data_IF_312528790253
#
_entry.id   IF_312528790253
#
_cell.length_a   1.000
_cell.length_b   1.000
_cell.length_c   1.000
_cell.angle_alpha   90.00
_cell.angle_beta   90.00
_cell.angle_gamma   90.00
#
_symmetry.space_group_name_H-M   'P 1'
#
loop_
_entity.id
_entity.type
_entity.pdbx_description
1 polymer ?
#
# COMPACT_ATOMS: atom_id res chain seq x y z
N UNK A 1 22.66 -38.42 37.38
CA UNK A 1 21.07 -37.83 37.34
C UNK A 1 20.57 -37.01 36.35
N UNK A 2 20.00 -37.69 35.20
CA UNK A 2 18.80 -36.87 34.17
C UNK A 2 18.07 -35.35 34.91
N UNK A 3 18.31 -34.24 34.61
CA UNK A 3 17.58 -33.41 35.33
C UNK A 3 16.84 -33.05 33.49
N UNK A 4 15.59 -33.02 33.75
CA UNK A 4 14.70 -32.55 32.29
C UNK A 4 14.23 -31.36 32.81
N UNK A 5 14.47 -30.15 31.86
CA UNK A 5 14.70 -29.07 32.09
C UNK A 5 13.36 -28.82 30.92
N UNK A 6 12.07 -28.24 31.31
CA UNK A 6 10.94 -27.93 30.70
C UNK A 6 11.61 -26.66 29.66
N UNK A 7 10.83 -26.86 28.55
CA UNK A 7 11.45 -25.55 27.48
C UNK A 7 9.97 -25.43 27.12
N UNK A 8 9.71 -23.98 27.12
CA UNK A 8 8.26 -23.33 26.72
C UNK A 8 8.82 -22.23 25.34
N UNK A 9 7.95 -22.79 24.10
CA UNK A 9 8.74 -21.73 23.04
C UNK A 9 6.95 -21.37 22.72
N UNK A 10 7.54 -19.56 22.84
CA UNK A 10 6.79 -18.54 22.75
C UNK A 10 6.23 -18.53 21.30
N UNK A 11 5.16 -18.41 21.31
CA UNK A 11 4.20 -18.16 20.02
C UNK A 11 4.48 -17.08 18.81
N UNK A 12 5.15 -17.29 17.53
CA UNK A 12 5.24 -15.78 16.82
C UNK A 12 3.02 -15.57 16.25
N UNK A 13 3.30 -14.28 16.52
CA UNK A 13 1.76 -12.92 15.55
C UNK A 13 2.33 -13.41 14.65
N UNK A 14 1.63 -13.71 13.13
CA UNK A 14 1.74 -13.41 11.89
C UNK A 14 0.52 -12.78 11.61
N UNK A 15 0.56 -11.95 10.72
CA UNK A 15 -0.49 -11.44 9.80
C UNK A 15 0.21 -10.43 8.31
N UNK A 16 -0.98 -10.70 7.85
CA UNK A 16 -0.88 -9.86 6.30
C UNK A 16 -1.39 -8.05 5.97
N UNK A 17 -0.75 -7.53 5.67
CA UNK A 17 -1.46 -6.23 4.99
C UNK A 17 -1.40 -6.12 3.33
N UNK A 18 -2.08 -5.34 2.86
CA UNK A 18 -1.84 -4.80 2.32
C UNK A 18 -1.96 -3.02 1.41
N UNK A 19 -1.23 -2.89 0.99
CA UNK A 19 -1.23 -1.52 0.33
C UNK A 19 -0.84 -0.84 -0.70
N UNK A 20 -1.26 0.34 -1.06
CA UNK A 20 -0.85 0.96 -2.35
C UNK A 20 0.54 0.37 -3.24
N UNK A 21 0.96 0.77 -4.13
CA UNK A 21 2.14 0.94 -5.09
C UNK A 21 2.53 2.91 -4.39
N UNK A 22 3.72 2.46 -4.14
CA UNK A 22 4.41 4.02 -4.05
C UNK A 22 3.97 4.36 -2.79
N UNK A 23 3.35 3.69 -2.19
CA UNK A 23 3.15 4.00 -0.29
C UNK A 23 4.39 4.34 0.17
N UNK A 24 4.32 5.55 1.58
CA UNK A 24 5.81 6.05 2.22
C UNK A 24 5.81 4.45 2.87
N UNK A 25 6.75 4.56 3.53
CA UNK A 25 7.74 3.37 4.47
C UNK A 25 7.05 3.54 5.62
N UNK A 26 6.83 4.68 6.01
CA UNK A 26 6.23 5.51 7.96
C UNK A 26 4.75 4.80 7.63
N UNK A 27 3.78 4.71 6.41
CA UNK A 27 2.28 3.90 6.03
C UNK A 27 2.39 2.59 6.24
N UNK A 28 3.40 2.13 5.96
CA UNK A 28 3.62 0.98 5.87
C UNK A 28 4.25 0.09 7.22
N UNK A 29 5.08 0.97 7.68
CA UNK A 29 4.56 0.61 9.51
C UNK A 29 3.54 0.86 10.44
N UNK A 30 2.80 1.95 9.61
CA UNK A 30 1.54 2.55 10.83
C UNK A 30 0.57 0.84 10.66
N UNK A 31 0.56 0.48 9.58
CA UNK A 31 -0.47 -0.42 9.06
C UNK A 31 0.23 -1.82 9.53
N UNK A 32 1.31 -1.85 9.41
CA UNK A 32 1.81 -3.01 9.70
C UNK A 32 1.67 -3.03 11.51
N UNK A 33 1.71 -2.17 11.88
CA UNK A 33 1.88 -2.00 13.62
C UNK A 33 1.08 -2.14 13.81
N UNK A 34 -0.52 -1.47 13.03
CA UNK A 34 -2.17 -1.91 13.60
C UNK A 34 -2.41 -3.29 13.60
N UNK A 35 -2.00 -3.89 12.52
CA UNK A 35 -2.12 -5.22 11.96
C UNK A 35 -1.70 -6.22 13.20
N UNK A 36 -0.51 -5.82 13.82
CA UNK A 36 0.06 -6.37 15.09
C UNK A 36 -0.07 -6.44 15.98
N UNK A 37 -1.25 -5.33 16.40
CA UNK A 37 -2.06 -4.97 17.72
C UNK A 37 -3.25 -5.61 17.58
N UNK A 38 -3.82 -5.70 16.40
CA UNK A 38 -4.88 -6.88 15.88
C UNK A 38 -4.96 -8.42 16.23
N UNK A 39 -3.98 -8.61 15.53
CA UNK A 39 -3.44 -10.05 15.78
C UNK A 39 -2.81 -10.61 17.17
N UNK A 40 -1.93 -9.73 18.09
CA UNK A 40 -1.90 -9.83 19.02
C UNK A 40 -2.81 -9.75 20.63
N UNK A 41 -3.70 -9.34 20.05
CA UNK A 41 -4.71 -9.01 20.65
C UNK A 41 -5.92 -10.34 20.21
N UNK A 42 -5.92 -11.09 19.63
CA UNK A 42 -7.15 -11.56 19.07
C UNK A 42 -7.19 -13.10 19.95
N UNK A 43 -8.08 -13.60 20.00
CA UNK A 43 -8.33 -15.12 21.00
C UNK A 43 -7.49 -16.20 20.84
N UNK A 44 -7.08 -16.42 19.33
CA UNK A 44 -6.57 -17.54 18.90
C UNK A 44 -5.09 -17.12 19.45
N UNK A 45 -4.30 -16.04 19.07
CA UNK A 45 -2.99 -15.75 19.96
C UNK A 45 -2.82 -16.02 21.16
N UNK A 46 -3.65 -15.32 21.74
CA UNK A 46 -4.04 -15.55 23.11
C UNK A 46 -3.71 -17.00 24.10
N UNK A 47 -4.89 -17.49 23.42
CA UNK A 47 -4.65 -18.91 23.72
C UNK A 47 -3.68 -19.76 23.81
N UNK A 48 -2.49 -18.79 22.65
CA UNK A 48 -1.32 -19.82 22.65
C UNK A 48 -0.25 -19.55 23.38
N UNK A 49 -0.63 -18.04 23.68
CA UNK A 49 0.41 -17.78 25.08
C UNK A 49 0.61 -18.76 26.26
N UNK A 50 1.61 -18.99 26.80
CA UNK A 50 1.39 -19.58 28.44
C UNK A 50 0.46 -19.33 29.57
N UNK A 51 0.05 -20.37 30.02
CA UNK A 51 -0.60 -19.92 31.47
C UNK A 51 -0.52 -18.64 32.10
N UNK A 52 -1.45 -17.60 32.35
CA UNK A 52 -0.84 -16.80 33.48
C UNK A 52 -0.64 -15.75 32.59
N UNK A 53 0.07 -15.75 31.46
CA UNK A 53 0.26 -14.53 30.45
C UNK A 53 -0.59 -13.59 30.28
N UNK A 54 0.02 -11.86 30.49
CA UNK A 54 -0.70 -10.79 30.64
C UNK A 54 0.03 -9.41 29.94
N UNK A 55 -0.55 -8.42 30.01
CA UNK A 55 -0.03 -6.91 29.56
C UNK A 55 0.64 -7.47 27.81
N UNK A 56 -0.31 -7.93 27.48
CA UNK A 56 0.26 -7.96 26.05
C UNK A 56 0.23 -6.67 24.93
N UNK A 57 1.58 -6.25 24.67
CA UNK A 57 1.87 -4.79 24.11
C UNK A 57 2.45 -4.47 23.11
N UNK A 58 2.10 -3.84 22.04
CA UNK A 58 2.48 -4.09 20.94
C UNK A 58 3.37 -2.86 20.37
N UNK A 59 4.76 -3.00 20.73
CA UNK A 59 5.93 -2.15 20.68
C UNK A 59 6.34 -0.83 19.11
N UNK A 60 7.40 -0.28 19.22
CA UNK A 60 7.41 0.36 18.11
C UNK A 60 8.31 -0.31 17.16
N UNK A 61 8.05 0.10 16.02
CA UNK A 61 9.01 -0.52 14.48
C UNK A 61 10.29 0.08 14.46
N UNK A 62 11.09 -0.46 14.96
CA UNK A 62 12.94 0.05 14.99
C UNK A 62 13.57 -0.17 13.80
N UNK A 63 13.16 -1.36 12.94
CA UNK A 63 13.89 -2.19 11.74
C UNK A 63 13.34 -0.70 10.38
N UNK A 64 14.84 -0.69 9.88
CA UNK A 64 14.28 0.10 8.49
C UNK A 64 13.27 -0.73 7.53
N UNK A 65 12.38 0.00 6.82
CA UNK A 65 10.96 -0.51 5.98
C UNK A 65 12.19 -0.02 4.45
N UNK A 66 12.53 -0.53 3.87
CA UNK A 66 12.75 -0.66 2.69
C UNK A 66 11.95 0.07 1.81
N UNK A 67 11.98 1.12 1.05
CA UNK A 67 11.45 2.21 0.54
C UNK A 67 10.60 0.60 -0.93
N UNK A 68 11.76 0.10 -0.99
CA UNK A 68 11.37 -0.93 -2.45
C UNK A 68 10.24 -1.59 -2.13
N UNK A 69 9.88 -1.57 -0.93
CA UNK A 69 8.70 -2.71 -0.70
C UNK A 69 7.16 -2.46 -1.37
N UNK A 70 7.56 -1.37 -1.52
CA UNK A 70 5.91 -1.30 -2.17
C UNK A 70 6.36 -0.12 -3.71
N UNK A 71 7.34 -0.61 -4.12
CA UNK A 71 8.34 0.03 -6.02
C UNK A 71 7.02 -0.52 -6.82
N UNK A 72 6.84 -1.89 -6.57
CA UNK A 72 5.84 -2.84 -7.71
C UNK A 72 4.73 -3.61 -6.93
N UNK A 73 3.14 -3.76 -7.50
CA UNK A 73 2.27 -4.43 -6.99
C UNK A 73 2.93 -6.26 -6.86
N UNK A 74 2.07 -6.52 -5.87
CA UNK A 74 2.32 -8.40 -6.04
C UNK A 74 2.11 -8.79 -4.69
N UNK A 75 2.25 -9.66 -4.02
CA UNK A 75 1.90 -10.67 -2.86
C UNK A 75 3.33 -11.01 -2.18
N UNK A 76 3.20 -11.04 -0.91
CA UNK A 76 4.43 -10.93 0.17
C UNK A 76 5.69 -10.11 -0.54
N UNK A 77 5.98 -8.88 -0.54
CA UNK A 77 6.95 -8.20 -0.79
C UNK A 77 7.51 -7.91 -0.23
N UNK A 78 7.56 -8.17 1.58
CA UNK A 78 8.53 -8.23 2.51
C UNK A 78 7.70 -8.68 3.48
N UNK A 79 8.55 -8.77 4.64
CA UNK A 79 7.60 -8.93 5.89
C UNK A 79 8.22 -7.92 6.90
N UNK A 80 7.26 -7.08 7.79
CA UNK A 80 7.51 -6.05 8.53
C UNK A 80 7.52 -6.93 10.13
N UNK A 81 8.72 -6.18 11.28
CA UNK A 81 8.68 -7.18 12.37
C UNK A 81 8.40 -5.69 13.36
N UNK A 82 7.24 -6.39 14.25
CA UNK A 82 6.67 -5.79 14.93
C UNK A 82 6.97 -6.72 16.02
N UNK A 83 7.99 -5.36 17.71
CA UNK A 83 7.71 -6.30 18.64
C UNK A 83 6.54 -6.42 19.24
N UNK A 84 6.62 -7.48 19.93
CA UNK A 84 5.24 -7.77 21.05
C UNK A 84 5.72 -8.49 22.35
N UNK A 85 5.12 -7.59 23.18
CA UNK A 85 6.01 -8.04 24.45
C UNK A 85 4.36 -8.22 25.03
N UNK A 86 4.93 -9.63 26.26
CA UNK A 86 3.76 -9.84 27.19
C UNK A 86 4.91 -10.66 28.60
N UNK A 87 3.95 -10.10 30.01
CA UNK A 87 4.40 -10.89 31.03
C UNK A 87 3.72 -12.63 31.64
N UNK A 88 5.00 -12.87 32.34
CA UNK A 88 4.68 -14.73 32.65
C UNK A 88 4.81 -14.50 33.74
N UNK A 89 4.92 -15.11 34.80
CA UNK A 89 5.37 -15.05 35.89
C UNK A 89 6.09 -13.70 36.63
N UNK A 90 5.70 -12.61 36.31
CA UNK A 90 6.67 -11.24 36.28
C UNK A 90 7.49 -11.18 35.20
N UNK A 91 7.61 -11.69 34.75
CA UNK A 91 9.11 -11.65 33.72
C UNK A 91 8.52 -11.15 32.62
N UNK A 92 9.33 -10.33 31.44
CA UNK A 92 8.85 -10.10 30.65
C UNK A 92 9.23 -10.34 28.88
N UNK A 93 8.71 -10.82 28.25
CA UNK A 93 9.33 -11.74 26.94
C UNK A 93 9.04 -10.74 26.01
N UNK A 94 9.76 -10.73 25.07
CA UNK A 94 9.75 -10.02 23.67
C UNK A 94 9.61 -11.24 22.68
N UNK A 95 8.78 -11.25 21.65
CA UNK A 95 9.16 -12.06 20.12
C UNK A 95 8.07 -10.65 19.21
N UNK A 96 8.85 -10.64 18.15
CA UNK A 96 8.79 -9.87 16.94
C UNK A 96 7.73 -10.91 16.31
N UNK A 97 6.35 -9.99 16.15
CA UNK A 97 4.91 -10.34 15.12
C UNK A 97 5.79 -9.94 13.73
N UNK A 98 5.31 -11.04 13.07
CA UNK A 98 5.63 -11.20 11.41
C UNK A 98 4.51 -10.84 10.50
N UNK A 99 5.15 -9.63 10.13
CA UNK A 99 3.69 -8.83 9.33
C UNK A 99 4.01 -8.94 7.64
N UNK A 100 3.37 -9.92 6.85
CA UNK A 100 3.47 -9.89 5.51
C UNK A 100 2.84 -8.89 4.55
N UNK A 101 3.76 -8.10 4.08
CA UNK A 101 3.26 -6.35 3.16
C UNK A 101 2.63 -7.63 1.33
N UNK A 102 1.78 -7.50 1.41
CA UNK A 102 1.29 -7.38 -0.02
C UNK A 102 1.24 -5.67 -0.58
N UNK A 103 0.99 -5.49 -2.05
CA UNK A 103 1.15 -4.54 -2.63
C UNK A 103 0.26 -4.26 -3.75
N UNK A 104 -1.04 -3.48 -3.86
CA UNK A 104 -1.91 -3.60 -4.76
C UNK A 104 -1.20 -2.04 -5.52
N UNK A 105 -1.92 -2.58 -7.20
CA UNK A 105 -1.24 -1.58 -7.80
C UNK A 105 -2.51 -1.46 -8.95
N UNK A 106 -2.94 -0.26 -9.43
CA UNK A 106 -3.77 0.15 -10.45
C UNK A 106 -2.57 0.53 -11.89
N UNK A 107 -3.51 0.07 -13.06
CA UNK A 107 -3.33 0.31 -14.33
C UNK A 107 -3.87 1.25 -15.31
N UNK A 108 -3.15 2.21 -16.08
CA UNK A 108 -3.62 3.04 -16.79
C UNK A 108 -4.32 3.04 -18.31
N UNK A 109 -5.48 3.13 -19.35
CA UNK A 109 -4.97 2.65 -20.61
C UNK A 109 -4.80 4.29 -21.11
N UNK A 110 -4.46 4.48 -22.20
CA UNK A 110 -4.67 5.57 -22.89
C UNK A 110 -5.60 6.47 -23.21
N UNK A 111 -5.60 7.54 -22.88
CA UNK A 111 -6.74 9.01 -23.37
C UNK A 111 -6.25 9.63 -24.69
N UNK A 112 -7.11 9.92 -25.11
CA UNK A 112 -6.69 10.78 -26.86
C UNK A 112 -7.18 12.31 -26.39
N UNK A 113 -6.76 13.27 -26.83
CA UNK A 113 -7.35 14.48 -27.20
C UNK A 113 -6.42 15.48 -28.52
N UNK A 114 -7.62 16.18 -28.98
CA UNK A 114 -7.14 17.16 -29.99
C UNK A 114 -6.31 18.19 -29.27
N UNK A 115 -5.47 18.45 -29.97
CA UNK A 115 -4.09 19.53 -29.61
C UNK A 115 -5.05 21.07 -29.49
N UNK A 116 -4.92 21.85 -28.00
CA UNK A 116 -5.87 23.06 -27.49
C UNK A 116 -6.56 22.07 -26.95
N UNK A 117 -7.29 21.09 -26.84
CA UNK A 117 -8.10 20.77 -26.31
C UNK A 117 -7.98 20.50 -24.79
N UNK A 118 -8.67 19.90 -23.53
CA UNK A 118 -8.29 19.46 -22.15
C UNK A 118 -8.92 18.50 -22.45
N UNK A 119 -8.17 16.66 -21.96
CA UNK A 119 -9.04 15.76 -21.59
C UNK A 119 -10.10 15.92 -20.93
N UNK A 120 -10.98 15.28 -20.98
CA UNK A 120 -12.19 14.98 -20.60
C UNK A 120 -11.67 14.45 -19.31
N UNK A 121 -12.65 14.61 -18.00
CA UNK A 121 -11.89 14.23 -16.36
C UNK A 121 -12.69 13.01 -16.53
N UNK A 122 -14.10 12.35 -16.90
CA UNK A 122 -14.30 11.42 -17.04
C UNK A 122 -14.07 10.09 -18.49
N UNK A 123 -13.56 10.39 -19.04
CA UNK A 123 -12.46 9.77 -20.17
C UNK A 123 -11.17 9.32 -19.37
N UNK A 124 -10.92 10.50 -18.50
CA UNK A 124 -9.31 9.98 -17.62
C UNK A 124 -9.91 9.10 -16.48
N UNK A 125 -10.82 9.26 -15.89
CA UNK A 125 -11.09 8.40 -15.03
C UNK A 125 -11.30 7.05 -15.38
N UNK A 126 -11.98 7.00 -16.86
CA UNK A 126 -12.81 5.32 -17.27
C UNK A 126 -11.30 5.00 -17.84
N UNK A 127 -10.58 5.24 -17.95
CA UNK A 127 -8.99 5.00 -18.59
C UNK A 127 -8.31 4.29 -17.26
N UNK A 128 -8.93 4.12 -16.21
CA UNK A 128 -7.81 4.04 -14.76
C UNK A 128 -8.91 2.79 -14.55
N UNK A 129 -7.76 1.19 -14.77
CA UNK A 129 -8.51 0.26 -14.04
C UNK A 129 -7.64 -0.24 -12.38
N UNK A 130 -8.28 0.48 -11.63
CA UNK A 130 -8.15 0.32 -10.22
C UNK A 130 -7.44 -1.65 -9.59
N UNK A 131 -6.55 -1.51 -8.73
CA UNK A 131 -6.25 -2.52 -8.44
C UNK A 131 -7.41 -3.34 -7.14
N UNK A 132 -7.43 -4.30 -6.44
CA UNK A 132 -8.73 -4.90 -5.94
C UNK A 132 -8.88 -3.83 -4.40
N UNK A 133 -9.82 -3.24 -4.62
CA UNK A 133 -10.42 -2.83 -3.24
C UNK A 133 -9.74 -0.86 -3.70
N UNK A 134 -9.30 -0.74 -4.76
CA UNK A 134 -9.37 0.65 -5.10
C UNK A 134 -10.77 1.00 -5.69
N UNK A 135 -10.38 2.58 -5.50
CA UNK A 135 -11.65 3.59 -5.62
C UNK A 135 -11.07 4.61 -6.81
N UNK A 136 -11.11 5.26 -7.90
CA UNK A 136 -10.68 6.10 -8.96
C UNK A 136 -11.62 6.98 -8.28
N UNK A 137 -10.43 8.32 -8.13
CA UNK A 137 -11.10 8.95 -7.58
C UNK A 137 -11.03 10.00 -8.75
N UNK A 138 -11.84 11.58 -9.12
CA UNK A 138 -12.37 12.34 -10.42
C UNK A 138 -10.52 13.14 -10.38
N UNK A 139 -9.66 13.27 -11.64
CA UNK A 139 -9.07 14.47 -11.37
C UNK A 139 -9.70 15.84 -11.57
N UNK A 140 -8.46 16.61 -10.98
CA UNK A 140 -9.18 17.97 -10.84
C UNK A 140 -8.85 18.26 -12.35
N UNK A 141 -9.59 20.05 -12.57
CA UNK A 141 -8.84 20.58 -13.57
C UNK A 141 -7.30 21.35 -13.57
N UNK A 142 -6.87 21.42 -12.31
CA UNK A 142 -5.36 21.58 -12.10
C UNK A 142 -4.49 20.63 -12.52
N UNK A 143 -5.19 19.09 -12.57
CA UNK A 143 -4.43 18.18 -12.79
C UNK A 143 -4.25 17.59 -14.51
N UNK A 144 -5.20 18.33 -15.54
CA UNK A 144 -5.55 18.57 -16.62
C UNK A 144 -3.94 19.00 -17.31
N UNK A 145 -3.28 18.52 -18.14
CA UNK A 145 -2.09 19.01 -18.79
C UNK A 145 -2.63 20.23 -20.16
N UNK A 146 -1.94 21.20 -20.43
CA UNK A 146 -1.98 21.91 -21.42
C UNK A 146 -1.95 21.04 -22.80
N UNK A 147 -2.51 20.98 -23.95
CA UNK A 147 -2.31 19.96 -24.66
C UNK A 147 -1.49 20.97 -26.25
N UNK A 148 -1.56 22.17 -25.85
CA UNK A 148 -1.11 23.23 -27.39
C UNK A 148 0.27 22.97 -27.50
N UNK A 149 0.60 23.06 -28.54
CA UNK A 149 1.90 22.12 -29.07
C UNK A 149 2.83 20.82 -28.66
N UNK A 150 1.51 19.86 -28.31
CA UNK A 150 1.93 18.77 -27.22
C UNK A 150 2.16 17.86 -28.61
N UNK A 151 1.63 17.67 -29.43
CA UNK A 151 1.18 16.50 -30.69
C UNK A 151 2.46 15.70 -31.05
N UNK A 152 2.69 14.59 -30.73
CA UNK A 152 3.68 13.44 -30.72
C UNK A 152 4.21 13.55 -29.43
N UNK A 153 4.16 14.33 -28.36
CA UNK A 153 5.30 14.24 -26.97
C UNK A 153 4.15 12.93 -26.10
N UNK A 154 5.23 12.25 -25.69
CA UNK A 154 5.83 11.16 -25.06
C UNK A 154 4.93 11.37 -23.67
N UNK A 155 4.96 11.87 -22.99
CA UNK A 155 5.30 12.80 -21.29
C UNK A 155 4.08 13.77 -20.86
N UNK A 156 3.23 13.60 -21.60
CA UNK A 156 1.78 13.95 -21.69
C UNK A 156 0.87 13.35 -20.73
N UNK A 157 0.64 13.37 -19.48
CA UNK A 157 -0.16 12.66 -18.75
C UNK A 157 -1.13 13.14 -17.13
N UNK A 158 -1.99 12.67 -17.29
CA UNK A 158 -3.21 13.10 -15.84
C UNK A 158 -2.92 12.55 -14.29
N UNK A 159 -2.18 13.01 -13.93
CA UNK A 159 -2.31 12.45 -12.37
C UNK A 159 -3.61 11.76 -11.65
N UNK A 160 -3.87 10.80 -11.82
CA UNK A 160 -5.36 10.17 -11.18
C UNK A 160 -4.91 9.36 -9.81
N UNK A 161 -5.94 9.69 -9.08
CA UNK A 161 -6.09 9.54 -7.89
C UNK A 161 -6.27 7.77 -7.19
N UNK A 162 -5.90 7.21 -7.06
CA UNK A 162 -7.05 5.52 -6.36
C UNK A 162 -6.65 5.56 -4.75
N UNK A 163 -8.00 5.29 -4.47
CA UNK A 163 -8.10 5.41 -3.04
C UNK A 163 -7.78 4.07 -2.71
N UNK A 164 -7.19 3.14 -1.67
CA UNK A 164 -7.60 2.01 -0.94
C UNK A 164 -7.98 2.37 0.41
N UNK A 165 -7.74 1.10 1.00
CA UNK A 165 -7.96 0.82 2.84
C UNK A 165 -6.74 1.21 3.60
N UNK A 166 -6.00 1.28 3.00
CA UNK A 166 -4.61 1.54 3.46
C UNK A 166 -3.79 2.58 3.18
N UNK A 167 -3.99 3.23 2.33
CA UNK A 167 -3.64 4.38 1.49
C UNK A 167 -3.73 5.18 0.14
N UNK A 168 -3.29 5.70 -0.48
CA UNK A 168 -3.37 6.32 -2.35
C UNK A 168 -2.56 5.94 -3.01
N UNK A 169 -2.93 5.90 -4.54
CA UNK A 169 -1.73 5.56 -5.35
C UNK A 169 -2.23 6.26 -6.11
N UNK A 170 -0.95 6.78 -7.10
CA UNK A 170 -1.50 8.15 -7.78
C UNK A 170 -1.16 7.44 -9.64
N UNK A 171 -1.74 7.45 -10.23
CA UNK A 171 -1.46 6.73 -11.31
C UNK A 171 -1.81 7.50 -13.16
N UNK A 172 -0.39 7.89 -13.29
CA UNK A 172 -0.20 8.81 -14.51
C UNK A 172 -0.97 7.96 -15.63
N UNK A 173 -2.62 8.69 -15.92
CA UNK A 173 -2.58 8.38 -17.25
C UNK A 173 -2.06 9.08 -18.45
N UNK A 174 -1.90 8.18 -19.29
CA UNK A 174 -1.09 8.94 -20.61
C UNK A 174 -1.96 8.94 -21.75
N UNK A 175 -1.86 10.30 -21.72
CA UNK A 175 -2.39 11.24 -23.05
C UNK A 175 -1.82 11.54 -24.44
N UNK A 176 -2.30 10.73 -25.31
CA UNK A 176 -2.20 11.33 -26.92
C UNK A 176 -2.66 12.28 -27.09
N UNK A 177 -2.04 13.46 -27.85
CA UNK A 177 -2.38 14.29 -28.50
C UNK A 177 -2.62 14.50 -29.73
N UNK A 178 -3.91 14.28 -30.19
CA UNK A 178 -4.06 14.21 -31.99
C UNK A 178 -3.84 15.66 -32.82
N UNK A 179 -3.08 15.69 -33.78
CA UNK A 179 -3.07 17.10 -34.64
C UNK A 179 -4.64 17.86 -34.85
N UNK A 180 -4.76 18.90 -34.42
CA UNK A 180 -5.97 19.31 -34.82
C UNK A 180 -5.67 20.20 -36.55
N UNK A 181 -7.11 19.74 -36.87
CA UNK A 181 -7.30 19.40 -38.64
C UNK A 181 -7.80 21.02 -38.73
N UNK A 182 -6.52 21.76 -39.37
CA UNK A 182 -7.20 23.49 -39.92
C UNK A 182 -8.20 22.75 -41.59
N UNK A 183 -9.03 22.73 -41.61
CA UNK A 183 -9.51 23.12 -42.75
C UNK A 183 -8.74 24.06 -43.58
N UNK A 184 -8.38 23.23 -44.99
CA UNK A 184 -7.87 24.45 -46.11
C UNK A 184 -8.58 25.51 -46.37
N UNK A 185 -8.67 26.90 -46.30
CA UNK A 185 -9.88 27.40 -46.61
C UNK A 185 -10.22 27.59 -47.71
N UNK A 186 -10.95 27.42 -48.69
CA UNK A 186 -11.94 27.49 -49.62
C UNK A 186 -12.01 28.84 -50.75
#
# INVERSE_FOLDING_TARGET
>A
EKVIVPVTVLPVAKGEVTVPKGETTDKVKEVAKAKAEEVANSADFKAKLPDGAKDVEVGAITEEVLATITSEAGTNKGTVKVPVTYTVDGVKYTKDAEITVNVVGSNADQVYVVEGDKPEIAKVKDAVTPGQGGTVQDPTEADLPDTKDKVGATDVTVPTKVKYANGEETVKVPVTVLPKVTPEGV
#
